data_IF_168061304631
#
_entry.id   IF_168061304631
#
_cell.length_a   1.000
_cell.length_b   1.000
_cell.length_c   1.000
_cell.angle_alpha   90.00
_cell.angle_beta   90.00
_cell.angle_gamma   90.00
#
_symmetry.space_group_name_H-M   'P 1'
#
loop_
_entity.id
_entity.type
_entity.pdbx_description
1 polymer ?
#
# COMPACT_ATOMS: atom_id res chain seq x y z
N UNK A 1 -21.76 -13.74 3.07
CA UNK A 1 -20.41 -12.51 1.99
C UNK A 1 -19.82 -12.08 3.86
N UNK A 2 -18.45 -13.10 4.17
CA UNK A 2 -18.17 -12.54 5.61
C UNK A 2 -17.47 -11.17 5.57
N UNK A 3 -18.10 -10.35 6.32
CA UNK A 3 -17.22 -9.13 6.76
C UNK A 3 -16.84 -9.67 7.75
N UNK A 4 -15.18 -9.36 7.63
CA UNK A 4 -14.40 -9.12 8.62
C UNK A 4 -14.01 -7.80 8.97
N UNK A 5 -14.41 -7.71 9.78
CA UNK A 5 -14.66 -5.94 10.69
C UNK A 5 -12.65 -6.53 11.68
N UNK A 6 -11.97 -5.92 11.53
CA UNK A 6 -11.04 -5.51 12.30
C UNK A 6 -9.43 -4.28 12.23
N UNK A 7 -9.23 -3.75 12.84
CA UNK A 7 -7.67 -2.86 12.19
C UNK A 7 -6.85 -3.41 11.73
N UNK A 8 -7.02 -4.48 10.89
CA UNK A 8 -6.18 -5.53 10.04
C UNK A 8 -5.11 -4.66 9.05
N UNK A 9 -4.39 -5.17 9.48
CA UNK A 9 -2.88 -4.58 8.23
C UNK A 9 -3.35 -4.53 7.26
N UNK A 10 -3.08 -3.60 6.85
CA UNK A 10 -3.65 -3.74 4.57
C UNK A 10 -2.52 -4.65 4.41
N UNK A 11 -3.20 -5.46 3.44
CA UNK A 11 -2.71 -6.18 2.68
C UNK A 11 -1.55 -5.37 1.30
N UNK A 12 -0.67 -5.73 0.73
CA UNK A 12 0.06 -5.23 -0.21
C UNK A 12 -1.20 -5.08 -1.35
N UNK A 13 -1.67 -6.05 -1.63
CA UNK A 13 -2.69 -5.68 -3.21
C UNK A 13 -3.39 -4.96 -2.59
N UNK A 14 -3.93 -5.01 -0.98
CA UNK A 14 -5.31 -4.27 -1.14
C UNK A 14 -5.37 -2.80 -1.04
N UNK A 15 -3.64 -2.03 -0.85
CA UNK A 15 -3.00 -0.76 -0.02
C UNK A 15 -2.68 -0.53 -1.90
N UNK A 16 -2.31 -1.37 -2.97
CA UNK A 16 -2.43 -1.39 -4.47
C UNK A 16 -3.38 -1.30 -4.96
N UNK A 17 -4.43 -1.54 -5.05
CA UNK A 17 -5.88 -1.57 -5.31
C UNK A 17 -6.32 -0.02 -4.90
N UNK A 18 -5.87 0.22 -3.46
CA UNK A 18 -6.45 1.82 -2.98
C UNK A 18 -5.88 2.33 -3.75
N UNK A 19 -4.23 2.80 -4.13
CA UNK A 19 -3.58 3.21 -5.13
C UNK A 19 -4.83 3.75 -6.04
N UNK A 20 -4.77 2.60 -6.66
CA UNK A 20 -5.75 2.73 -8.16
C UNK A 20 -6.94 3.33 -7.89
N UNK A 21 -7.78 3.46 -7.16
CA UNK A 21 -9.00 3.44 -6.87
C UNK A 21 -8.59 5.16 -6.44
N UNK A 22 -7.52 5.64 -5.61
CA UNK A 22 -7.43 7.02 -5.45
C UNK A 22 -6.57 7.69 -6.79
N UNK A 23 -6.55 7.15 -7.61
CA UNK A 23 -5.73 7.54 -8.89
C UNK A 23 -6.86 7.58 -10.10
N UNK A 24 -8.11 6.93 -9.70
CA UNK A 24 -8.86 6.79 -11.11
C UNK A 24 -9.99 8.20 -10.12
N UNK A 25 -10.28 8.15 -8.73
CA UNK A 25 -10.78 9.98 -8.37
C UNK A 25 -9.85 10.68 -8.84
N UNK A 26 -8.85 11.30 -8.58
CA UNK A 26 -8.01 12.12 -9.16
C UNK A 26 -7.98 12.79 -10.70
N UNK A 27 -8.36 11.86 -11.36
CA UNK A 27 -8.54 12.01 -13.02
C UNK A 27 -10.00 12.28 -13.07
N UNK A 28 -10.99 12.28 -11.94
CA UNK A 28 -12.18 12.39 -12.15
C UNK A 28 -12.69 14.10 -12.63
N UNK A 29 -12.97 14.55 -13.60
CA UNK A 29 -13.64 16.27 -13.98
C UNK A 29 -14.15 16.62 -13.10
N UNK A 30 -14.48 16.01 -12.02
CA UNK A 30 -15.68 16.67 -10.77
C UNK A 30 -14.22 17.17 -9.44
N UNK A 31 -13.16 17.21 -9.76
CA UNK A 31 -12.44 17.02 -8.93
C UNK A 31 -12.11 18.17 -7.75
N UNK A 32 -12.35 18.25 -6.68
CA UNK A 32 -11.88 20.13 -5.55
C UNK A 32 -10.57 19.44 -5.50
N UNK A 33 -9.97 20.40 -5.55
CA UNK A 33 -8.62 20.93 -4.63
C UNK A 33 -8.53 20.58 -3.50
N UNK A 34 -9.06 20.82 -2.89
CA UNK A 34 -8.91 20.46 -1.16
C UNK A 34 -9.14 18.91 -0.91
N UNK A 35 -9.85 18.04 -1.76
CA UNK A 35 -9.85 16.49 -2.11
C UNK A 35 -8.57 15.98 -2.03
N UNK A 36 -8.26 17.01 -3.23
CA UNK A 36 -6.72 16.56 -3.87
C UNK A 36 -5.91 15.98 -3.11
N UNK A 37 -5.38 17.16 -2.07
CA UNK A 37 -5.21 16.96 -0.64
C UNK A 37 -4.77 15.54 0.03
N UNK A 38 -5.98 15.43 0.28
CA UNK A 38 -6.73 14.30 1.43
C UNK A 38 -5.72 13.44 0.28
N UNK A 39 -6.34 12.91 -0.67
CA UNK A 39 -6.01 11.86 -1.74
C UNK A 39 -4.42 11.50 -1.74
N UNK A 40 -3.94 12.83 -1.89
CA UNK A 40 -2.06 12.73 -2.08
C UNK A 40 -1.48 12.10 -0.64
N UNK A 41 -2.08 12.95 0.49
CA UNK A 41 -1.96 11.91 2.01
C UNK A 41 -2.15 10.73 1.95
N UNK A 42 -3.25 10.44 1.65
CA UNK A 42 -3.35 8.80 1.38
C UNK A 42 -2.57 7.98 0.61
N UNK A 43 -2.57 8.24 -0.48
CA UNK A 43 -1.58 7.56 -1.19
C UNK A 43 -0.08 7.28 -1.04
N UNK A 44 0.58 8.62 -0.43
CA UNK A 44 1.78 8.63 0.20
C UNK A 44 1.88 7.52 1.13
N UNK A 45 1.12 7.69 2.27
CA UNK A 45 0.86 6.57 3.71
C UNK A 45 0.40 5.40 3.07
N UNK A 46 -0.18 5.09 1.70
CA UNK A 46 -0.49 4.03 1.16
C UNK A 46 1.04 2.96 0.22
N UNK A 47 1.85 3.91 -0.27
CA UNK A 47 3.32 3.90 -0.82
C UNK A 47 3.94 3.45 0.06
N UNK A 48 4.64 4.28 1.87
CA UNK A 48 5.22 3.69 2.61
C UNK A 48 4.78 2.48 3.42
N UNK A 49 3.92 2.31 3.51
CA UNK A 49 3.28 0.93 4.11
C UNK A 49 3.83 -0.19 3.06
N UNK A 50 3.60 -0.03 1.45
CA UNK A 50 4.48 -0.56 0.80
C UNK A 50 5.80 -1.16 0.53
N UNK A 51 6.21 -0.01 0.31
CA UNK A 51 7.70 -0.02 0.55
C UNK A 51 8.57 -0.80 2.00
N UNK A 52 7.59 -0.80 2.76
CA UNK A 52 8.27 -1.45 4.54
C UNK A 52 7.77 -2.65 3.91
N UNK A 53 6.69 -3.45 3.62
CA UNK A 53 6.38 -4.44 3.05
C UNK A 53 7.59 -5.12 2.34
N UNK A 54 8.02 -4.55 1.30
CA UNK A 54 8.58 -5.24 0.32
C UNK A 54 10.04 -5.26 0.87
N UNK A 55 10.80 -3.99 1.79
CA UNK A 55 12.21 -4.21 2.32
C UNK A 55 12.17 -5.43 3.73
N UNK A 56 10.57 -5.83 4.16
CA UNK A 56 10.71 -6.98 4.73
C UNK A 56 10.82 -8.17 3.76
N UNK A 57 10.31 -8.17 2.92
CA UNK A 57 10.55 -9.50 1.81
C UNK A 57 11.69 -9.86 2.22
N UNK A 58 12.12 -8.57 1.34
CA UNK A 58 13.99 -8.46 0.53
C UNK A 58 15.06 -8.89 1.78
N UNK A 59 14.74 -8.35 2.90
CA UNK A 59 15.60 -9.19 4.29
C UNK A 59 15.04 -10.25 4.17
N UNK A 60 13.90 -11.06 4.23
CA UNK A 60 13.76 -12.80 4.86
C UNK A 60 14.18 -13.13 3.47
N UNK A 61 14.53 -12.59 2.49
CA UNK A 61 15.00 -13.61 1.10
C UNK A 61 16.73 -13.44 1.31
N UNK A 62 17.21 -12.50 1.61
CA UNK A 62 18.64 -12.16 1.80
C UNK A 62 19.19 -13.10 3.44
N UNK A 63 18.13 -13.77 4.17
CA UNK A 63 18.39 -14.28 5.45
C UNK A 63 18.72 -15.70 5.02
N UNK A 64 17.59 -16.04 4.19
CA UNK A 64 17.83 -17.72 3.14
C UNK A 64 18.83 -17.70 2.74
N UNK A 65 18.75 -16.94 1.70
CA UNK A 65 20.01 -17.19 1.02
C UNK A 65 21.54 -16.58 1.45
N UNK A 66 21.53 -16.32 2.91
CA UNK A 66 23.34 -16.55 3.50
C UNK A 66 23.16 -17.77 4.88
N UNK A 67 21.89 -18.56 4.86
CA UNK A 67 21.90 -19.60 5.73
C UNK A 67 22.23 -20.72 4.59
N UNK A 68 22.26 -20.77 3.43
CA UNK A 68 22.25 -21.66 1.65
C UNK A 68 24.08 -21.52 1.66
N UNK A 69 25.04 -20.42 2.31
CA UNK A 69 26.47 -19.82 1.90
C UNK A 69 27.19 -20.50 3.40
N UNK A 70 26.88 -20.97 4.39
CA UNK A 70 27.29 -21.51 5.30
C UNK A 70 27.08 -23.17 6.10
#
# INVERSE_FOLDING_TARGET
MAKTNTAEKITYAEAVAEIEDILAKMNDDELDIDQLGAYVERATTLIALCKDKLLKAQKQVEKVMKQEEA
#
